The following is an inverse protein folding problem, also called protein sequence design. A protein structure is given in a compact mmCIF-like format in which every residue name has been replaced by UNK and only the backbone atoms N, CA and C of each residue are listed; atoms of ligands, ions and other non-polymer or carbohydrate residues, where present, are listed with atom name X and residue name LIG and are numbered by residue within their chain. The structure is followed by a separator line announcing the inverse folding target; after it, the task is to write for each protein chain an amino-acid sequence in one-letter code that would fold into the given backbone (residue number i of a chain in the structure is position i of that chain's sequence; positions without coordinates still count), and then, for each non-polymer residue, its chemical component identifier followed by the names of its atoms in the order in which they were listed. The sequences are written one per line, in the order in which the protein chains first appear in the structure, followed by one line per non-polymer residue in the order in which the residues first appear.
data_IF_417597683630
#
_entry.id   IF_417597683630
#
_cell.length_a   1.000
_cell.length_b   1.000
_cell.length_c   1.000
_cell.angle_alpha   90.00
_cell.angle_beta   90.00
_cell.angle_gamma   90.00
#
_symmetry.space_group_name_H-M   'P 1'
#
loop_
_entity.id
_entity.type
_entity.pdbx_description
1 polymer ?
#
# COMPACT_ATOMS: atom_id res chain seq x y z
N UNK A 1 -19.04 0.57 6.22
CA UNK A 1 -17.71 1.00 6.23
C UNK A 1 -16.79 1.41 6.66
N UNK A 2 -16.30 -0.44 6.10
CA UNK A 2 -14.73 -0.82 6.31
C UNK A 2 -13.90 -0.23 4.73
N UNK A 3 -15.00 -0.42 3.29
CA UNK A 3 -14.90 0.04 2.51
C UNK A 3 -14.57 1.77 2.08
N UNK A 4 -15.01 2.30 2.56
CA UNK A 4 -14.71 3.88 2.92
C UNK A 4 -13.17 4.02 3.69
N UNK A 5 -13.47 3.62 4.66
CA UNK A 5 -12.19 3.80 5.36
C UNK A 5 -11.06 3.14 4.65
N UNK A 6 -10.91 2.10 3.35
CA UNK A 6 -9.97 1.35 2.95
C UNK A 6 -9.63 2.52 1.53
N UNK A 7 -10.81 3.16 0.81
CA UNK A 7 -10.69 4.42 -0.25
C UNK A 7 -9.82 5.46 0.29
N UNK A 8 -10.33 5.85 1.73
CA UNK A 8 -9.69 7.35 2.43
C UNK A 8 -7.95 6.97 2.16
N UNK A 9 -7.64 5.50 2.93
CA UNK A 9 -6.27 5.27 2.78
C UNK A 9 -5.61 5.27 1.48
N UNK A 10 -6.28 4.61 0.64
CA UNK A 10 -5.78 4.62 -0.86
C UNK A 10 -5.26 5.49 -1.46
N UNK A 11 -6.69 7.02 -1.26
CA UNK A 11 -6.20 8.09 -1.85
C UNK A 11 -5.15 8.79 -1.26
N UNK A 12 -4.78 8.39 -0.03
CA UNK A 12 -3.99 8.84 1.15
C UNK A 12 -2.20 8.80 0.58
N UNK A 13 -2.35 7.53 0.05
CA UNK A 13 -1.19 6.97 -0.54
C UNK A 13 -1.26 7.33 -2.16
N UNK A 14 -2.18 7.74 -2.69
CA UNK A 14 -1.95 8.28 -4.37
C UNK A 14 -1.48 10.03 -3.58
N UNK A 15 -1.85 10.94 -2.89
CA UNK A 15 -1.54 12.13 -2.80
C UNK A 15 -0.27 12.23 -1.85
N UNK A 16 0.41 11.26 -1.05
CA UNK A 16 1.78 10.93 -0.72
C UNK A 16 2.75 11.45 -2.17
N UNK A 17 2.54 10.06 -2.96
CA UNK A 17 3.11 10.19 -3.95
C UNK A 17 3.08 11.82 -5.09
N UNK A 18 1.92 12.11 -5.14
CA UNK A 18 2.02 13.57 -5.69
C UNK A 18 2.51 14.42 -4.89
N UNK A 19 2.63 14.41 -3.73
CA UNK A 19 3.50 15.41 -2.99
C UNK A 19 5.14 15.00 -2.90
N UNK A 20 5.36 13.98 -3.54
CA UNK A 20 6.84 13.79 -3.80
C UNK A 20 7.51 12.68 -3.16
N UNK A 21 6.76 12.06 -2.48
CA UNK A 21 7.20 10.88 -1.30
C UNK A 21 7.45 9.41 -2.43
N UNK A 22 7.97 8.93 -2.40
CA UNK A 22 8.56 7.43 -3.53
C UNK A 22 8.35 6.62 -2.49
N UNK A 23 7.72 5.66 -3.24
CA UNK A 23 7.52 4.05 -3.21
C UNK A 23 8.87 3.41 -2.53
N UNK A 24 9.39 2.28 -1.69
CA UNK A 24 10.39 2.06 -1.18
C UNK A 24 9.94 0.20 -1.69
N UNK A 25 10.56 -0.05 -3.01
CA UNK A 25 10.16 -1.47 -3.84
C UNK A 25 11.35 -2.34 -2.56
N UNK A 26 10.74 -3.59 -2.10
CA UNK A 26 9.36 -4.08 -2.78
C UNK A 26 8.24 -3.85 -1.60
N UNK A 27 6.66 -3.50 -2.39
CA UNK A 27 5.97 -3.73 -1.39
C UNK A 27 5.79 -5.05 -0.40
N UNK A 28 5.73 -5.00 0.77
CA UNK A 28 5.41 -6.37 2.01
C UNK A 28 4.11 -6.81 1.74
N UNK A 29 3.80 -8.13 1.51
CA UNK A 29 2.48 -8.50 1.70
C UNK A 29 2.49 -9.36 2.64
N UNK A 30 1.59 -9.11 3.71
CA UNK A 30 1.82 -10.07 4.80
C UNK A 30 0.09 -10.90 4.89
N UNK A 31 0.33 -12.07 5.02
CA UNK A 31 -1.33 -12.55 5.96
C UNK A 31 -1.95 -12.16 6.61
N UNK A 32 -3.14 -11.87 7.18
CA UNK A 32 -3.99 -11.69 8.12
C UNK A 32 -3.76 -12.61 8.90
N UNK A 33 -3.78 -12.17 10.28
CA UNK A 33 -3.83 -13.23 11.31
C UNK A 33 -4.90 -13.93 11.86
N UNK A 34 -5.77 -14.06 10.95
CA UNK A 34 -7.35 -14.21 11.00
C UNK A 34 -7.41 -14.93 9.75
N UNK A 35 -6.99 -16.67 9.33
CA UNK A 35 -7.03 -16.98 8.60
C UNK A 35 -7.74 -17.53 7.76
N UNK A 36 -9.16 -16.21 7.43
CA UNK A 36 -9.99 -16.27 6.63
C UNK A 36 -9.45 -15.66 5.48
N UNK A 37 -9.12 -17.06 4.42
CA UNK A 37 -8.34 -16.86 3.37
C UNK A 37 -8.99 -15.58 1.89
N UNK A 38 -10.20 -15.44 2.18
CA UNK A 38 -10.79 -14.64 1.18
C UNK A 38 -10.37 -13.11 0.92
N UNK A 39 -9.52 -12.80 2.08
CA UNK A 39 -9.18 -11.35 1.78
C UNK A 39 -7.67 -10.69 1.44
N UNK A 40 -6.71 -12.34 1.19
CA UNK A 40 -6.06 -11.59 0.20
C UNK A 40 -4.50 -10.95 0.85
N UNK A 41 -4.69 -10.60 1.49
CA UNK A 41 -3.20 -10.03 2.71
C UNK A 41 -3.46 -8.60 2.61
N UNK A 42 -2.48 -8.25 3.86
CA UNK A 42 -2.43 -6.55 3.78
C UNK A 42 -1.15 -6.06 3.34
N UNK A 43 -1.11 -5.34 2.09
CA UNK A 43 0.07 -4.71 1.32
C UNK A 43 0.74 -3.40 2.60
N UNK A 44 2.17 -3.46 2.69
CA UNK A 44 2.12 -2.41 3.51
C UNK A 44 3.61 -2.02 2.71
N UNK A 45 3.42 -0.50 2.62
CA UNK A 45 4.28 0.39 1.49
C UNK A 45 5.19 1.12 2.35
N UNK A 46 6.29 0.74 2.41
CA UNK A 46 7.32 2.19 2.80
C UNK A 46 7.15 3.38 2.06
N UNK A 47 7.51 4.74 2.14
CA UNK A 47 7.30 5.41 1.79
C UNK A 47 8.37 6.57 2.24
N UNK A 48 9.52 6.73 1.78
CA UNK A 48 10.23 7.79 1.65
C UNK A 48 10.14 9.13 1.18
N UNK A 49 10.28 10.00 1.93
CA UNK A 49 10.39 11.66 1.40
C UNK A 49 12.16 12.13 1.20
N UNK A 50 12.85 11.95 -0.10
CA UNK A 50 14.26 12.19 0.62
C UNK A 50 14.65 13.82 0.62
N UNK A 51 13.84 14.73 0.32
CA UNK A 51 13.79 16.11 0.50
C UNK A 51 13.90 16.45 2.34
N UNK A 52 12.90 15.63 2.66
CA UNK A 52 13.01 16.15 4.42
C UNK A 52 13.22 14.79 5.16
N UNK A 53 13.80 14.03 4.40
CA UNK A 53 14.92 13.07 5.23
C UNK A 53 13.45 11.91 6.03
N UNK A 54 12.32 11.92 5.66
CA UNK A 54 11.30 11.30 6.42
C UNK A 54 10.95 9.76 5.44
N UNK A 55 10.57 8.76 6.49
CA UNK A 55 10.36 7.38 6.28
C UNK A 55 8.75 7.61 6.80
N UNK A 56 7.89 6.61 6.18
CA UNK A 56 6.48 6.49 6.68
C UNK A 56 5.90 5.08 5.67
N UNK A 57 4.89 4.73 7.12
CA UNK A 57 4.93 3.36 6.69
C UNK A 57 2.83 3.13 6.50
N UNK A 58 2.42 2.80 5.13
CA UNK A 58 1.44 2.70 5.10
C UNK A 58 0.56 1.08 5.16
N UNK A 59 -0.33 1.06 5.42
CA UNK A 59 -0.83 -0.34 5.14
C UNK A 59 -2.30 -0.46 4.87
N UNK A 60 -2.43 -1.09 3.58
CA UNK A 60 -3.62 -1.12 3.21
C UNK A 60 -4.12 -2.55 2.66
N UNK A 61 -5.49 -3.29 3.12
CA UNK A 61 -5.65 -4.46 2.72
C UNK A 61 -6.17 -4.26 0.66
N UNK A 62 -6.01 -5.14 0.93
CA UNK A 62 -6.55 -5.42 -1.04
C UNK A 62 -8.00 -4.61 -1.62
N UNK A 63 -7.88 -3.87 -2.43
CA UNK A 63 -9.04 -3.14 -3.34
C UNK A 63 -8.73 -3.36 -5.19
N UNK A 64 -9.57 -3.62 -5.41
CA UNK A 64 -9.35 -3.16 -7.13
C UNK A 64 -8.79 -2.42 -7.61
N UNK A 65 -8.63 -1.05 -7.02
CA UNK A 65 -8.30 -0.06 -7.07
C UNK A 65 -6.70 -0.50 -6.68
N UNK A 66 -6.14 -0.57 -5.69
CA UNK A 66 -4.56 -1.08 -5.09
C UNK A 66 -4.12 -1.65 -6.22
N UNK A 67 -4.88 -3.00 -6.36
CA UNK A 67 -3.96 -4.13 -7.28
C UNK A 67 -3.93 -3.76 -8.68
N UNK A 68 -5.16 -2.80 -9.29
CA UNK A 68 -5.46 -2.40 -10.43
C UNK A 68 -3.59 -0.99 -10.73
N UNK A 69 -3.36 -0.61 -9.46
CA UNK A 69 -2.14 0.40 -9.41
C UNK A 69 -1.19 -0.16 -8.94
N UNK A 70 -0.63 -1.43 -8.52
CA UNK A 70 0.59 -2.30 -8.34
C UNK A 70 1.16 -2.78 -9.90
N UNK A 71 -0.63 -3.25 -10.60
CA UNK A 71 -0.14 -3.90 -11.96
C UNK A 71 0.08 -2.79 -13.19
N UNK A 72 -0.14 -1.77 -13.16
CA UNK A 72 -0.47 -0.81 -14.07
C UNK A 72 1.52 0.05 -13.44
N UNK A 73 2.01 0.28 -12.16
CA UNK A 73 2.94 0.98 -11.90
C UNK A 73 4.27 -0.32 -12.11
N UNK A 74 3.52 -1.40 -12.20
CA UNK A 74 4.52 -2.72 -12.01
C UNK A 74 5.44 -3.11 -10.75
N UNK A 75 4.94 -2.72 -9.67
CA UNK A 75 5.29 -2.45 -8.16
C UNK A 75 5.95 -3.84 -7.70
N UNK A 76 6.99 -4.18 -7.19
CA UNK A 76 7.41 -5.54 -7.01
C UNK A 76 6.86 -5.71 -5.43
N UNK A 77 5.75 -6.83 -5.73
CA UNK A 77 5.37 -7.52 -3.88
C UNK A 77 5.94 -8.65 -3.83
N UNK A 78 6.64 -8.81 -2.61
CA UNK A 78 7.04 -9.74 -2.14
C UNK A 78 6.41 -10.20 -0.40
N UNK A 79 6.24 -11.41 -0.16
CA UNK A 79 5.53 -12.01 0.51
C UNK A 79 6.42 -12.62 2.03
N UNK A 80 5.77 -11.41 2.78
CA UNK A 80 6.91 -11.67 4.53
C UNK A 80 6.43 -12.49 5.97
#
# INVERSE_FOLDING_TARGET
MLALKNQNRFRRLLNALENGWEIEEPVLIRAPWNLNEETGGVYHFVLRNRREDKTSLFSLPPSPELLQFLATRRITVTAV
#
